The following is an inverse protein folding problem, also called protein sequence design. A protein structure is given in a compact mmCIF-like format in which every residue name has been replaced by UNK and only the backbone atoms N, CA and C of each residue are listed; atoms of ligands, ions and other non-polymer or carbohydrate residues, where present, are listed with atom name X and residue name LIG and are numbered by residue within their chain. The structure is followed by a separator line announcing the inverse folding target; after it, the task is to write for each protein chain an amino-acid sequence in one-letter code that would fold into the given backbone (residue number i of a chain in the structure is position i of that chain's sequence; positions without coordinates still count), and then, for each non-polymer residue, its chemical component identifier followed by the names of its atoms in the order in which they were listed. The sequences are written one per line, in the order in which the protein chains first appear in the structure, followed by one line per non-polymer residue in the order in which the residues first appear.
data_IF_102921804190
#
_entry.id   IF_102921804190
#
_cell.length_a   1.000
_cell.length_b   1.000
_cell.length_c   1.000
_cell.angle_alpha   90.00
_cell.angle_beta   90.00
_cell.angle_gamma   90.00
#
_symmetry.space_group_name_H-M   'P 1'
#
loop_
_entity.id
_entity.type
_entity.pdbx_description
1 polymer ?
#
# COMPACT_ATOMS: atom_id res chain seq x y z
N UNK A 1 18.60 12.36 -0.85
CA UNK A 1 17.43 12.54 -0.88
C UNK A 1 16.63 11.38 0.19
N UNK A 2 15.07 12.06 0.43
CA UNK A 2 14.73 11.09 1.24
C UNK A 2 13.42 10.19 0.68
N UNK A 3 13.16 9.00 0.83
CA UNK A 3 11.96 8.36 0.09
C UNK A 3 11.33 7.58 1.25
N UNK A 4 10.28 7.25 0.84
CA UNK A 4 8.85 6.76 1.71
C UNK A 4 8.52 5.58 1.16
N UNK A 5 9.07 4.31 1.43
CA UNK A 5 8.04 3.11 0.56
C UNK A 5 6.78 2.84 1.56
N UNK A 6 5.88 3.31 1.01
CA UNK A 6 4.25 3.43 1.19
C UNK A 6 3.57 1.80 1.28
N UNK A 7 4.27 1.19 0.91
CA UNK A 7 3.64 -0.53 0.64
C UNK A 7 4.65 -1.18 0.67
N UNK A 8 4.88 -2.30 1.66
CA UNK A 8 5.95 -3.26 1.78
C UNK A 8 4.71 -4.29 2.82
N UNK A 9 5.50 -5.70 2.20
CA UNK A 9 5.37 -7.05 3.20
C UNK A 9 6.85 -7.33 3.71
N UNK A 10 7.48 -6.34 4.32
CA UNK A 10 8.87 -6.57 4.91
C UNK A 10 8.84 -7.69 5.79
N UNK A 11 7.54 -7.97 6.73
CA UNK A 11 8.07 -9.99 7.37
C UNK A 11 7.66 -10.56 6.92
N UNK A 12 6.96 -11.03 5.47
CA UNK A 12 6.93 -11.92 4.28
C UNK A 12 8.45 -11.87 3.65
N UNK A 13 9.47 -10.91 3.51
CA UNK A 13 10.71 -10.92 2.82
C UNK A 13 11.50 -11.33 3.57
N UNK A 14 11.33 -11.04 4.89
CA UNK A 14 12.56 -11.70 6.15
C UNK A 14 12.18 -12.96 6.62
N UNK A 15 11.04 -13.11 6.22
CA UNK A 15 11.23 -14.99 6.69
C UNK A 15 10.86 -15.38 5.16
N UNK A 16 10.82 -15.00 3.97
CA UNK A 16 11.34 -16.21 2.50
C UNK A 16 12.19 -16.35 2.32
N UNK A 17 13.46 -15.27 2.76
CA UNK A 17 15.10 -14.98 2.41
C UNK A 17 15.62 -15.04 3.73
N UNK A 18 14.91 -15.26 4.65
CA UNK A 18 15.73 -15.45 6.04
C UNK A 18 16.67 -14.45 6.34
N UNK A 19 16.51 -13.24 5.94
CA UNK A 19 17.29 -12.18 5.78
C UNK A 19 16.75 -11.29 7.03
N UNK A 20 18.01 -11.06 7.98
CA UNK A 20 17.77 -10.37 9.20
C UNK A 20 17.30 -8.62 8.78
N UNK A 21 16.34 -8.40 9.70
CA UNK A 21 15.47 -6.87 9.45
C UNK A 21 16.74 -5.81 9.66
N UNK A 22 17.40 -6.11 10.30
CA UNK A 22 18.62 -5.16 10.16
C UNK A 22 19.26 -5.18 9.16
N UNK A 23 19.43 -6.07 8.57
CA UNK A 23 19.97 -5.98 7.03
C UNK A 23 19.15 -5.28 5.76
N UNK A 24 18.03 -5.79 6.36
CA UNK A 24 17.01 -4.75 5.37
C UNK A 24 16.52 -3.40 5.26
N UNK A 25 16.67 -3.12 6.49
CA UNK A 25 16.84 -1.80 6.85
C UNK A 25 18.45 -0.84 6.18
N UNK A 26 19.29 -1.58 6.83
CA UNK A 26 20.53 -0.60 6.38
C UNK A 26 20.29 -0.97 4.98
N UNK A 27 20.42 -1.71 3.85
CA UNK A 27 19.87 -1.53 2.47
C UNK A 27 19.30 -0.44 2.31
N UNK A 28 17.79 -0.45 2.67
CA UNK A 28 17.16 0.81 2.65
C UNK A 28 17.61 1.88 2.79
N UNK A 29 18.20 2.38 4.13
CA UNK A 29 18.71 3.37 4.10
C UNK A 29 19.97 3.86 3.81
N UNK A 30 20.77 2.71 3.16
CA UNK A 30 21.53 3.35 2.03
C UNK A 30 21.40 3.48 1.19
N UNK A 31 19.99 3.42 0.53
CA UNK A 31 18.76 3.89 -0.66
C UNK A 31 18.74 4.95 -0.44
N UNK A 32 18.71 5.64 0.48
CA UNK A 32 17.43 6.85 0.76
C UNK A 32 16.48 6.77 1.19
N UNK A 33 16.00 5.27 1.48
CA UNK A 33 14.56 5.20 1.31
C UNK A 33 13.99 5.02 3.43
N UNK A 34 13.80 6.06 3.81
CA UNK A 34 14.42 6.95 5.26
C UNK A 34 12.94 6.55 6.05
N UNK A 35 11.61 5.53 5.68
CA UNK A 35 10.61 5.27 5.89
C UNK A 35 10.26 4.43 5.19
N UNK A 36 9.38 3.36 5.88
CA UNK A 36 8.62 2.27 5.18
C UNK A 36 7.26 1.51 6.32
N UNK A 37 6.38 1.73 5.30
CA UNK A 37 5.10 1.17 5.79
C UNK A 37 5.09 -0.04 5.65
N UNK A 38 5.31 -1.20 6.69
CA UNK A 38 4.91 -2.84 6.69
C UNK A 38 3.13 -2.61 6.67
N UNK A 39 2.75 -3.53 5.75
CA UNK A 39 1.29 -3.71 6.20
C UNK A 39 0.83 -5.16 5.85
N UNK A 40 0.00 -5.22 7.15
CA UNK A 40 -0.58 -6.73 7.00
C UNK A 40 -1.41 -7.66 6.04
N UNK A 41 -1.04 -8.81 6.31
CA UNK A 41 -2.34 -9.63 5.29
C UNK A 41 -3.62 -10.28 5.84
N UNK A 42 -3.04 -10.87 7.26
CA UNK A 42 -3.78 -11.69 8.39
C UNK A 42 -3.36 -11.39 9.86
N UNK A 43 -4.62 -11.16 10.62
CA UNK A 43 -4.62 -11.12 11.94
C UNK A 43 -3.23 -11.44 12.97
N UNK A 44 -3.10 -12.91 11.89
CA UNK A 44 -1.86 -13.43 12.82
C UNK A 44 -0.26 -12.74 12.90
N UNK A 45 -0.46 -11.86 12.06
CA UNK A 45 0.46 -11.53 11.59
C UNK A 45 1.00 -9.80 12.81
N UNK A 46 0.03 -9.53 12.82
CA UNK A 46 -0.18 -7.99 13.54
C UNK A 46 0.78 -7.86 14.58
N UNK A 47 0.84 -8.72 15.65
CA UNK A 47 1.48 -8.40 16.36
C UNK A 47 3.17 -8.58 16.12
N UNK A 48 3.41 -9.80 15.39
CA UNK A 48 5.13 -9.34 14.64
C UNK A 48 5.13 -8.15 14.33
N UNK A 49 4.50 -8.01 13.14
CA UNK A 49 4.60 -6.50 12.50
C UNK A 49 4.92 -5.29 13.12
N UNK A 50 4.12 -4.85 14.06
CA UNK A 50 3.94 -4.25 15.56
C UNK A 50 5.56 -4.49 16.51
N UNK A 51 5.98 -5.42 16.54
CA UNK A 51 7.36 -5.65 17.37
C UNK A 51 8.25 -5.47 16.53
N UNK A 52 8.38 -5.26 15.42
CA UNK A 52 9.31 -4.64 14.22
C UNK A 52 9.52 -3.24 13.93
N UNK A 53 8.01 -2.96 14.22
CA UNK A 53 8.00 -1.24 14.19
C UNK A 53 8.57 -0.99 15.24
N UNK A 54 8.58 -1.30 16.56
CA UNK A 54 9.69 -0.87 17.50
C UNK A 54 10.97 -1.42 17.47
N UNK A 55 11.77 -2.04 16.93
CA UNK A 55 13.09 -2.23 16.88
C UNK A 55 13.48 -0.70 15.96
N UNK A 56 12.59 -0.82 14.72
CA UNK A 56 13.08 1.18 14.30
C UNK A 56 12.18 1.82 14.43
N UNK A 57 11.70 2.77 15.28
CA UNK A 57 10.76 3.19 15.74
C UNK A 57 10.38 4.91 15.07
N UNK A 58 11.67 5.13 13.81
CA UNK A 58 11.73 6.25 13.42
C UNK A 58 11.50 6.02 11.88
N UNK A 59 11.85 4.51 11.71
CA UNK A 59 11.58 4.63 10.25
C UNK A 59 10.48 3.57 9.63
N UNK A 60 10.17 2.38 10.60
CA UNK A 60 9.04 1.68 9.95
C UNK A 60 8.21 2.04 10.88
N UNK A 61 6.74 2.33 10.28
CA UNK A 61 5.31 2.36 10.66
C UNK A 61 4.37 1.04 10.01
N UNK A 62 3.25 0.98 10.75
CA UNK A 62 2.74 -0.35 10.12
C UNK A 62 1.04 0.16 9.70
N UNK A 63 0.51 -0.89 8.88
CA UNK A 63 -0.83 -0.63 8.58
C UNK A 63 -1.47 -2.28 9.32
N UNK A 64 -2.61 -2.30 9.92
CA UNK A 64 -3.07 -3.49 10.13
C UNK A 64 -4.46 -3.88 9.59
N UNK A 65 -4.70 -5.14 8.85
CA UNK A 65 -5.57 -5.08 8.08
C UNK A 65 -5.81 -6.63 7.38
N UNK A 66 -7.16 -6.92 6.86
CA UNK A 66 -6.95 -8.50 6.32
C UNK A 66 -7.47 -8.39 5.13
N UNK A 67 -6.76 -8.77 4.17
CA UNK A 67 -6.23 -8.97 3.15
C UNK A 67 -7.48 -9.87 2.20
N UNK A 68 -7.59 -9.44 1.12
CA UNK A 68 -9.01 -10.03 0.27
C UNK A 68 -8.08 -11.06 -0.33
N UNK A 69 -7.36 -11.71 -0.70
CA UNK A 69 -6.47 -12.69 -0.99
C UNK A 69 -6.47 -13.82 0.11
N UNK A 70 -6.69 -13.83 1.24
CA UNK A 70 -6.79 -14.64 2.21
C UNK A 70 -8.19 -14.97 2.93
N UNK A 71 -8.99 -14.47 2.17
CA UNK A 71 -10.53 -14.36 2.49
C UNK A 71 -10.94 -15.74 2.91
N UNK A 72 -10.39 -16.94 2.33
CA UNK A 72 -10.82 -18.47 2.88
C UNK A 72 -10.69 -18.36 4.24
N UNK A 73 -9.59 -17.42 4.64
CA UNK A 73 -8.64 -18.17 5.94
C UNK A 73 -9.42 -16.72 6.91
N UNK A 74 -9.77 -15.87 7.00
CA UNK A 74 -10.82 -14.40 7.32
C UNK A 74 -11.81 -14.99 8.27
N UNK A 75 -12.14 -14.95 9.57
CA UNK A 75 -12.85 -15.09 10.32
C UNK A 75 -13.39 -13.97 11.11
N UNK A 76 -14.85 -13.76 11.31
CA UNK A 76 -15.53 -12.65 11.78
C UNK A 76 -14.80 -12.15 13.34
N UNK A 77 -14.04 -12.91 14.10
CA UNK A 77 -12.84 -12.70 15.18
C UNK A 77 -11.98 -11.54 14.71
N UNK A 78 -11.22 -12.16 13.67
CA UNK A 78 -10.25 -11.35 13.12
C UNK A 78 -10.71 -9.78 13.31
N UNK A 79 -11.87 -8.95 12.84
CA UNK A 79 -12.13 -7.94 12.97
C UNK A 79 -12.16 -7.33 13.91
N UNK A 80 -12.88 -8.87 15.44
CA UNK A 80 -12.64 -7.67 16.97
C UNK A 80 -11.42 -7.58 17.02
N UNK A 81 -10.59 -8.54 16.63
CA UNK A 81 -8.96 -8.50 17.32
C UNK A 81 -8.60 -7.25 16.66
N UNK A 82 -8.42 -7.38 15.46
CA UNK A 82 -8.50 -5.73 14.35
C UNK A 82 -8.24 -4.95 15.52
N UNK A 83 -10.16 -4.28 15.59
CA UNK A 83 -10.29 -3.50 16.64
C UNK A 83 -9.83 -3.44 18.11
N UNK A 84 -9.52 -4.46 18.57
CA UNK A 84 -8.71 -4.46 19.58
C UNK A 84 -7.07 -4.25 19.61
N UNK A 85 -6.68 -4.25 18.64
CA UNK A 85 -5.67 -3.50 18.41
C UNK A 85 -5.52 -1.90 17.76
N UNK A 86 -6.46 -1.53 17.63
CA UNK A 86 -6.71 -0.20 17.09
C UNK A 86 -7.51 0.71 18.04
N UNK A 87 -7.96 0.24 19.08
CA UNK A 87 -8.00 0.69 20.33
C UNK A 87 -6.91 0.89 21.23
N UNK A 88 -6.08 0.40 20.91
CA UNK A 88 -4.34 0.35 21.64
C UNK A 88 -3.62 1.44 21.62
N UNK A 89 -4.37 1.85 19.95
CA UNK A 89 -3.59 3.07 19.52
C UNK A 89 -2.18 3.09 19.36
N UNK A 90 -1.18 1.79 19.42
CA UNK A 90 0.23 2.00 18.93
C UNK A 90 0.90 2.79 18.32
N UNK A 91 1.93 3.55 19.01
CA UNK A 91 2.82 5.05 18.18
C UNK A 91 2.96 4.44 16.88
N UNK A 92 3.47 3.62 16.32
CA UNK A 92 3.69 3.39 14.86
C UNK A 92 2.71 3.05 13.59
N UNK A 93 1.27 2.83 14.50
CA UNK A 93 0.18 1.80 13.68
C UNK A 93 -0.31 3.86 13.06
N UNK A 94 -0.05 3.77 11.79
CA UNK A 94 -0.70 5.01 11.14
C UNK A 94 -1.77 4.61 10.23
N UNK A 95 -2.37 3.43 9.62
CA UNK A 95 -3.24 3.06 8.50
C UNK A 95 -3.78 1.91 8.87
N UNK A 96 -4.94 1.14 8.45
CA UNK A 96 -5.76 0.51 8.39
C UNK A 96 -5.40 -0.38 6.45
N UNK A 97 -4.69 -1.52 6.73
CA UNK A 97 -4.13 -1.75 5.59
C UNK A 97 -3.52 -3.89 5.75
N UNK A 98 -3.47 -4.28 4.49
CA UNK A 98 -3.97 -4.02 3.17
C UNK A 98 -5.76 -4.56 3.11
N UNK A 99 -6.11 -3.96 2.61
CA UNK A 99 -7.62 -4.09 2.85
C UNK A 99 -8.16 -3.83 1.32
N UNK A 100 -9.25 -4.54 0.67
CA UNK A 100 -9.73 -4.16 -0.16
C UNK A 100 -10.78 -5.42 -1.13
N UNK A 101 -10.65 -5.57 -2.72
CA UNK A 101 -11.16 -6.80 -3.38
C UNK A 101 -10.02 -6.97 -4.39
N UNK A 102 -10.27 -8.75 -4.28
CA UNK A 102 -9.25 -9.43 -5.04
C UNK A 102 -10.34 -10.29 -6.25
N UNK A 103 -10.63 -9.85 -7.50
CA UNK A 103 -11.45 -10.20 -8.42
C UNK A 103 -10.67 -10.82 -9.63
N UNK A 104 -9.23 -11.28 -9.44
CA UNK A 104 -8.58 -11.44 -11.04
C UNK A 104 -8.27 -13.08 -10.55
N UNK A 105 -8.39 -13.86 -8.68
CA UNK A 105 -7.85 -15.03 -8.53
C UNK A 105 -9.77 -15.67 -8.89
N UNK A 106 -9.81 -16.80 -9.68
CA UNK A 106 -10.99 -17.56 -10.04
C UNK A 106 -11.61 -18.22 -8.63
N UNK A 107 -10.87 -18.93 -7.61
CA UNK A 107 -11.25 -19.55 -6.69
C UNK A 107 -11.62 -18.63 -5.51
N UNK A 108 -11.91 -17.28 -5.82
CA UNK A 108 -12.15 -15.91 -4.90
C UNK A 108 -13.62 -15.32 -5.21
N UNK A 109 -13.95 -15.57 -6.46
CA UNK A 109 -15.45 -15.00 -6.71
C UNK A 109 -16.64 -16.17 -6.76
N UNK A 110 -16.38 -17.15 -6.08
CA UNK A 110 -18.25 -17.78 -5.76
C UNK A 110 -18.69 -16.37 -5.49
N UNK A 111 -20.17 -16.80 -5.24
CA UNK A 111 -21.20 -15.66 -4.82
C UNK A 111 -21.15 -15.52 -3.17
N UNK A 112 -20.10 -16.96 -2.34
CA UNK A 112 -20.26 -16.38 -1.10
C UNK A 112 -18.62 -16.08 -0.83
N UNK A 113 -17.94 -16.43 -1.17
CA UNK A 113 -16.67 -15.65 -0.91
C UNK A 113 -16.82 -13.95 -1.50
N UNK A 114 -17.18 -13.78 -2.75
CA UNK A 114 -17.57 -12.26 -3.09
C UNK A 114 -17.74 -11.13 -2.23
N UNK A 115 -19.43 -11.96 -1.39
CA UNK A 115 -19.68 -11.26 -0.29
C UNK A 115 -19.04 -11.14 0.51
N UNK A 116 -18.52 -12.74 1.17
CA UNK A 116 -17.72 -12.09 2.04
C UNK A 116 -16.34 -11.14 2.16
N UNK A 117 -15.41 -11.25 0.72
CA UNK A 117 -14.66 -10.55 0.64
C UNK A 117 -15.42 -8.41 0.63
N UNK A 118 -16.38 -8.51 -0.16
CA UNK A 118 -17.25 -6.98 0.64
C UNK A 118 -17.25 -6.88 1.85
N UNK A 119 -18.27 -7.89 2.39
CA UNK A 119 -18.62 -7.52 4.00
C UNK A 119 -17.25 -7.27 4.48
N UNK A 120 -16.15 -7.72 4.53
CA UNK A 120 -14.67 -7.73 4.97
C UNK A 120 -14.35 -5.93 4.83
N UNK A 121 -14.12 -5.58 3.94
CA UNK A 121 -13.75 -4.63 3.81
C UNK A 121 -14.67 -3.66 3.82
N UNK A 122 -16.09 -3.78 3.72
CA UNK A 122 -17.46 -2.68 4.46
C UNK A 122 -16.98 -2.47 5.84
N UNK A 123 -16.82 -4.07 6.97
CA UNK A 123 -16.42 -3.59 8.02
C UNK A 123 -15.05 -3.00 8.55
N UNK A 124 -13.86 -2.84 7.57
CA UNK A 124 -12.96 -2.34 7.66
C UNK A 124 -12.74 -0.69 7.69
N UNK A 125 -13.96 -0.87 6.22
CA UNK A 125 -14.03 0.74 6.06
C UNK A 125 -14.18 1.56 6.93
N UNK A 126 -15.47 0.71 7.75
CA UNK A 126 -15.86 1.40 8.96
C UNK A 126 -15.07 1.03 10.26
N UNK A 127 -14.32 0.58 10.25
CA UNK A 127 -13.19 1.12 11.59
C UNK A 127 -12.28 1.64 11.14
N UNK A 128 -11.60 2.11 9.69
CA UNK A 128 -11.18 3.15 9.19
C UNK A 128 -11.97 4.50 9.55
N UNK A 129 -12.79 4.48 9.19
CA UNK A 129 -13.84 5.83 9.90
C UNK A 129 -13.58 6.30 11.12
N UNK A 130 -14.01 5.03 12.10
CA UNK A 130 -13.92 5.17 13.17
C UNK A 130 -12.83 5.93 14.11
N UNK A 131 -12.35 5.22 13.86
CA UNK A 131 -10.39 5.18 14.23
C UNK A 131 -9.96 6.66 13.56
N UNK A 132 -10.42 7.23 12.55
CA UNK A 132 -9.57 8.21 12.05
C UNK A 132 -8.85 7.85 11.37
N UNK A 133 -7.96 7.11 10.84
CA UNK A 133 -7.06 6.16 10.19
C UNK A 133 -7.33 6.68 8.11
N UNK A 134 -5.70 6.90 7.37
CA UNK A 134 -6.51 6.62 5.97
C UNK A 134 -6.06 4.84 6.12
N UNK A 135 -6.93 4.34 4.52
CA UNK A 135 -6.67 3.49 4.01
C UNK A 135 -5.34 3.01 3.40
N UNK A 136 -5.00 1.60 3.19
CA UNK A 136 -4.22 1.41 2.37
C UNK A 136 -4.71 0.20 1.22
N UNK A 137 -5.29 -0.16 0.05
CA UNK A 137 -6.22 -0.26 -0.70
C UNK A 137 -5.67 -0.97 -1.82
N UNK A 138 -6.15 -2.68 -1.47
CA UNK A 138 -5.86 -3.51 -2.88
C UNK A 138 -7.40 -3.56 -3.69
N UNK A 139 -6.88 -3.69 -5.12
CA UNK A 139 -7.82 -3.75 -5.90
C UNK A 139 -7.04 -4.28 -6.92
N UNK A 140 -7.30 -5.56 -7.59
CA UNK A 140 -7.08 -6.18 -8.61
C UNK A 140 -8.52 -6.38 -9.69
N UNK A 141 -9.01 -5.97 -10.88
CA UNK A 141 -10.17 -6.26 -11.50
C UNK A 141 -11.28 -5.77 -10.88
N UNK A 142 -11.13 -5.15 -9.85
CA UNK A 142 -11.99 -4.66 -9.05
C UNK A 142 -12.78 -3.22 -8.59
N UNK A 143 -12.00 -2.20 -9.36
CA UNK A 143 -11.57 -1.06 -9.11
C UNK A 143 -13.01 -0.38 -9.06
N UNK A 144 -14.01 -0.83 -9.98
CA UNK A 144 -15.29 0.14 -10.19
C UNK A 144 -16.43 -0.03 -9.16
N UNK A 145 -16.06 -1.41 -8.25
CA UNK A 145 -16.42 -2.28 -7.37
C UNK A 145 -16.47 -1.50 -5.98
N UNK A 146 -14.79 -1.45 -5.48
CA UNK A 146 -13.90 -0.58 -5.08
C UNK A 146 -14.46 1.07 -4.81
N UNK A 147 -14.53 1.52 -5.87
CA UNK A 147 -14.64 2.81 -5.96
C UNK A 147 -16.44 3.20 -5.16
N UNK A 148 -17.68 2.12 -5.52
CA UNK A 148 -18.80 2.30 -5.29
C UNK A 148 -18.65 2.34 -3.43
N UNK A 149 -18.49 1.20 -2.94
CA UNK A 149 -18.00 1.50 -1.30
C UNK A 149 -17.34 2.63 -0.91
N UNK A 150 -15.98 3.16 -1.38
CA UNK A 150 -15.38 4.14 -0.96
C UNK A 150 -16.11 5.32 -1.51
N UNK A 151 -17.14 5.85 -2.20
CA UNK A 151 -18.11 6.95 -2.85
C UNK A 151 -18.94 6.65 -2.06
N UNK A 152 -19.94 5.42 -1.35
CA UNK A 152 -20.90 5.67 0.00
C UNK A 152 -20.21 5.52 1.34
N UNK A 153 -19.44 5.35 1.57
CA UNK A 153 -18.58 5.42 2.83
C UNK A 153 -18.32 6.72 3.48
N UNK A 154 -17.52 7.51 2.51
CA UNK A 154 -16.49 8.68 2.74
C UNK A 154 -15.96 8.69 3.59
N UNK A 155 -14.77 8.27 3.59
CA UNK A 155 -13.66 8.39 4.67
C UNK A 155 -13.00 9.33 5.20
N UNK A 156 -12.71 10.44 6.61
CA UNK A 156 -12.12 11.51 6.63
C UNK A 156 -11.06 11.68 6.26
N UNK A 157 -10.01 10.74 6.22
CA UNK A 157 -8.39 10.36 5.85
C UNK A 157 -8.07 9.81 4.61
N UNK A 158 -9.70 8.99 3.72
CA UNK A 158 -8.92 8.52 2.49
C UNK A 158 -7.77 7.84 2.93
N UNK A 159 -7.01 7.90 2.12
CA UNK A 159 -6.04 6.53 1.70
C UNK A 159 -5.18 6.43 0.46
N UNK A 160 -4.47 5.62 0.21
CA UNK A 160 -4.21 5.16 -1.41
C UNK A 160 -4.73 4.20 -1.47
N UNK A 161 -4.58 3.91 -2.93
CA UNK A 161 -4.99 2.69 -3.89
C UNK A 161 -3.23 1.98 -4.53
N UNK A 162 -2.93 1.41 -3.56
CA UNK A 162 -1.69 0.34 -4.06
C UNK A 162 -1.45 -0.16 -5.20
N UNK A 163 -0.06 -0.21 -5.55
CA UNK A 163 -0.43 -1.29 -6.85
C UNK A 163 -1.16 -1.06 -7.72
N UNK A 164 -1.30 0.55 -8.33
CA UNK A 164 -2.49 0.79 -9.14
C UNK A 164 -2.15 0.65 -10.47
N UNK A 165 -2.63 -0.40 -11.11
CA UNK A 165 -2.74 -0.50 -12.56
C UNK A 165 -4.04 -0.81 -13.09
N UNK A 166 -4.15 0.80 -13.99
CA UNK A 166 -5.37 0.69 -14.84
C UNK A 166 -5.39 2.18 -15.83
N UNK A 167 -6.51 2.61 -16.27
CA UNK A 167 -6.36 3.41 -17.05
C UNK A 167 -6.53 5.11 -16.22
N UNK A 168 -5.90 6.21 -16.94
CA UNK A 168 -6.11 7.73 -16.35
C UNK A 168 -7.34 7.66 -15.62
N UNK A 169 -8.96 7.22 -16.68
CA UNK A 169 -10.02 7.95 -15.51
C UNK A 169 -10.37 6.81 -14.51
N UNK A 170 -10.03 5.77 -14.26
CA UNK A 170 -10.44 4.61 -13.20
C UNK A 170 -9.30 5.16 -11.75
N UNK A 171 -7.77 6.08 -12.37
CA UNK A 171 -6.96 6.50 -11.35
C UNK A 171 -7.87 8.26 -11.20
N UNK A 172 -8.35 8.60 -11.80
CA UNK A 172 -8.83 10.25 -11.35
C UNK A 172 -10.10 10.09 -10.74
N UNK A 173 -11.22 9.00 -10.62
CA UNK A 173 -11.80 8.89 -10.37
C UNK A 173 -11.74 8.64 -8.36
N UNK A 174 -10.56 8.24 -8.33
CA UNK A 174 -9.85 8.01 -6.76
C UNK A 174 -9.83 9.22 -6.60
N UNK A 175 -8.76 9.70 -6.80
CA UNK A 175 -7.60 11.22 -6.81
C UNK A 175 -9.28 12.53 -6.48
N UNK A 176 -10.46 12.26 -7.70
CA UNK A 176 -11.19 13.36 -7.41
C UNK A 176 -12.12 12.85 -5.91
N UNK A 177 -11.83 11.67 -4.98
CA UNK A 177 -12.80 11.39 -4.11
C UNK A 177 -11.44 11.82 -3.25
N UNK A 178 -10.57 12.30 -3.06
CA UNK A 178 -9.00 12.53 -2.19
C UNK A 178 -8.54 11.02 -1.60
N UNK A 179 -8.29 10.06 -2.79
CA UNK A 179 -7.29 8.95 -2.61
C UNK A 179 -6.27 9.41 -3.19
N UNK A 180 -4.63 8.88 -2.85
CA UNK A 180 -3.63 9.11 -3.62
C UNK A 180 -3.73 7.38 -4.55
N UNK A 181 -2.87 7.82 -5.43
CA UNK A 181 -2.31 6.29 -5.84
C UNK A 181 -0.92 5.98 -5.77
N UNK A 182 -1.11 4.39 -5.88
CA UNK A 182 0.26 3.67 -5.48
C UNK A 182 1.16 3.89 -6.69
N UNK A 183 2.32 4.20 -6.33
CA UNK A 183 3.34 4.01 -7.87
C UNK A 183 4.28 3.12 -7.86
N UNK A 184 3.91 1.87 -7.94
CA UNK A 184 5.19 0.67 -7.61
C UNK A 184 5.38 0.22 -9.11
N UNK A 185 6.45 -0.73 -8.83
CA UNK A 185 7.27 -1.25 -10.02
C UNK A 185 6.45 -2.00 -11.40
N UNK A 186 5.42 -1.52 -11.65
CA UNK A 186 4.69 -1.74 -12.62
C UNK A 186 5.26 -0.62 -13.97
N UNK A 187 5.17 0.36 -13.71
CA UNK A 187 5.62 1.91 -14.69
C UNK A 187 7.09 1.69 -15.04
N UNK A 188 7.55 0.67 -14.69
CA UNK A 188 9.30 0.38 -15.30
C UNK A 188 8.69 -0.40 -17.08
N UNK A 189 8.02 -0.96 -16.66
CA UNK A 189 7.35 -2.22 -17.73
C UNK A 189 6.91 -0.88 -19.35
N UNK A 190 7.60 -1.24 -20.03
CA UNK A 190 6.88 -0.32 -21.19
C UNK A 190 5.41 -0.56 -21.63
N UNK A 191 5.58 -2.24 -21.66
CA UNK A 191 4.11 -3.08 -21.68
C UNK A 191 2.88 -2.53 -21.00
N UNK A 192 3.07 -1.99 -19.75
CA UNK A 192 2.35 -0.71 -19.07
C UNK A 192 1.72 0.38 -19.13
N UNK A 193 1.91 0.83 -20.74
CA UNK A 193 1.41 1.93 -21.37
C UNK A 193 0.42 2.46 -20.99
N UNK A 194 -0.91 1.97 -20.41
CA UNK A 194 -2.17 2.48 -20.10
C UNK A 194 -1.89 3.09 -18.41
N UNK A 195 -1.12 2.43 -17.61
CA UNK A 195 -0.63 2.75 -16.28
C UNK A 195 -0.12 3.89 -16.37
N UNK A 196 1.07 3.49 -17.13
CA UNK A 196 2.36 4.93 -17.73
C UNK A 196 1.50 5.90 -17.94
N UNK A 197 1.04 5.89 -19.00
CA UNK A 197 -0.05 7.37 -19.41
C UNK A 197 -0.99 8.11 -18.03
N UNK A 198 -1.75 7.35 -17.40
CA UNK A 198 -2.54 7.40 -16.38
C UNK A 198 -1.56 8.04 -15.25
N UNK A 199 0.10 7.51 -15.19
CA UNK A 199 0.76 8.08 -13.94
C UNK A 199 1.30 9.63 -14.46
N UNK A 200 1.39 9.55 -16.02
CA UNK A 200 2.20 10.70 -16.06
C UNK A 200 1.41 11.66 -16.35
N UNK A 201 -0.18 11.46 -15.71
CA UNK A 201 -1.42 13.09 -16.66
C UNK A 201 -2.10 13.47 -15.04
N UNK A 202 -1.49 12.30 -14.16
CA UNK A 202 -2.07 12.69 -12.48
C UNK A 202 -1.26 14.02 -12.14
N UNK A 203 -2.24 14.35 -11.56
CA UNK A 203 -1.46 16.14 -10.59
C UNK A 203 -0.65 15.01 -9.58
N UNK A 204 0.58 15.42 -9.69
CA UNK A 204 1.78 15.27 -8.83
C UNK A 204 1.53 15.08 -7.48
N UNK A 205 0.93 15.85 -6.45
CA UNK A 205 0.47 15.69 -4.95
C UNK A 205 -0.65 14.55 -4.98
N UNK A 206 -0.79 13.71 -5.80
CA UNK A 206 -2.06 12.24 -5.80
C UNK A 206 -1.36 11.31 -6.01
N UNK A 207 0.01 11.70 -5.78
CA UNK A 207 0.85 10.02 -6.49
C UNK A 207 1.90 9.93 -5.02
N UNK A 208 2.37 8.65 -4.89
CA UNK A 208 3.20 7.81 -3.73
C UNK A 208 4.01 6.89 -3.85
N UNK A 209 4.95 6.76 -4.10
CA UNK A 209 5.46 5.57 -4.44
C UNK A 209 5.74 4.54 -3.58
N UNK A 210 5.77 3.74 -3.65
CA UNK A 210 5.66 2.05 -3.64
C UNK A 210 6.64 0.82 -3.92
N UNK A 211 6.91 -0.39 -3.17
CA UNK A 211 7.92 -1.17 -3.81
C UNK A 211 6.65 -2.64 -4.01
N UNK A 212 5.80 -2.41 -3.18
CA UNK A 212 5.15 -3.77 -2.71
C UNK A 212 6.00 -5.33 -2.71
N UNK A 213 6.93 -5.13 -2.16
CA UNK A 213 8.33 -6.00 -1.34
C UNK A 213 7.62 -7.11 -0.79
N UNK A 214 7.79 -8.27 -0.99
CA UNK A 214 8.66 -9.11 -2.21
C UNK A 214 8.13 -9.02 -3.56
N UNK A 215 6.57 -8.59 -3.68
CA UNK A 215 6.35 -8.61 -5.06
C UNK A 215 6.31 -7.66 -6.02
N UNK A 216 5.72 -7.87 -6.86
CA UNK A 216 5.90 -6.38 -7.82
C UNK A 216 7.25 -5.76 -8.46
N UNK A 217 8.50 -6.54 -8.89
CA UNK A 217 9.66 -6.48 -8.88
C UNK A 217 10.00 -5.36 -10.00
N UNK A 218 10.90 -4.36 -10.30
CA UNK A 218 10.97 -3.54 -11.44
C UNK A 218 11.80 -4.05 -12.61
N UNK A 219 11.52 -3.19 -13.40
CA UNK A 219 12.41 -4.30 -14.76
C UNK A 219 13.61 -4.58 -14.66
N UNK A 220 13.97 -5.78 -15.17
CA UNK A 220 15.77 -5.81 -14.65
C UNK A 220 15.86 -6.78 -13.98
N UNK A 221 14.37 -6.96 -13.07
CA UNK A 221 14.90 -7.67 -11.74
C UNK A 221 13.81 -8.68 -11.57
N UNK A 222 13.10 -9.31 -12.66
CA UNK A 222 12.16 -10.64 -12.47
C UNK A 222 12.52 -11.77 -12.56
N UNK A 223 12.09 -12.56 -11.50
CA UNK A 223 12.47 -13.76 -10.74
C UNK A 223 13.35 -13.70 -9.28
N UNK A 224 13.39 -12.13 -9.14
CA UNK A 224 14.37 -11.80 -7.88
C UNK A 224 13.15 -11.38 -7.11
N UNK A 225 13.21 -11.31 -5.37
CA UNK A 225 12.13 -10.77 -4.38
C UNK A 225 12.33 -9.60 -4.69
N UNK A 226 11.32 -8.80 -4.99
CA UNK A 226 11.99 -6.90 -4.63
C UNK A 226 12.23 -6.75 -3.40
N UNK A 227 12.65 -5.46 -3.30
CA UNK A 227 13.40 -4.95 -2.14
C UNK A 227 12.88 -3.40 -1.91
N UNK A 228 13.00 -2.76 -0.79
CA UNK A 228 12.64 -1.58 -0.55
C UNK A 228 13.58 -0.50 -1.03
N UNK A 229 15.08 -0.86 -0.98
CA UNK A 229 15.76 -0.33 -1.77
C UNK A 229 15.82 0.24 -3.28
N UNK A 230 15.23 -0.81 -3.91
CA UNK A 230 14.30 -0.82 -5.04
C UNK A 230 13.75 0.49 -5.44
N UNK A 231 13.17 1.37 -4.51
CA UNK A 231 12.38 1.97 -4.41
C UNK A 231 12.82 3.52 -5.32
N UNK A 232 14.28 3.34 -5.22
CA UNK A 232 15.03 4.38 -6.28
C UNK A 232 14.16 3.89 -7.55
N UNK A 233 14.87 2.59 -8.31
CA UNK A 233 14.37 3.11 -9.53
C UNK A 233 12.77 2.84 -9.78
N UNK A 234 11.95 2.73 -8.87
CA UNK A 234 10.73 3.18 -9.12
C UNK A 234 10.65 4.92 -9.62
N UNK A 235 11.34 5.78 -9.08
CA UNK A 235 11.58 6.87 -8.68
C UNK A 235 12.15 7.55 -9.88
N UNK A 236 12.92 6.74 -10.67
CA UNK A 236 13.76 7.58 -12.02
C UNK A 236 12.71 6.65 -13.12
N UNK A 237 11.84 5.80 -13.42
CA UNK A 237 10.83 5.40 -14.01
C UNK A 237 9.97 6.83 -14.04
N UNK A 238 9.29 6.89 -12.51
CA UNK A 238 8.48 8.38 -12.61
C UNK A 238 9.49 9.48 -13.30
N UNK A 239 10.33 9.70 -13.06
CA UNK A 239 10.69 11.23 -13.40
C UNK A 239 11.07 11.11 -14.94
N UNK A 240 11.35 9.93 -15.63
CA UNK A 240 10.93 9.56 -17.10
C UNK A 240 9.82 10.04 -17.73
N UNK A 241 8.41 9.77 -16.71
CA UNK A 241 7.17 10.03 -17.08
C UNK A 241 6.71 11.44 -16.86
N UNK A 242 7.46 12.41 -16.20
CA UNK A 242 7.39 13.49 -15.58
C UNK A 242 7.85 14.80 -16.24
N UNK A 243 7.62 15.80 -16.14
CA UNK A 243 8.18 16.89 -16.74
C UNK A 243 8.50 18.00 -15.79
N UNK A 244 8.61 17.70 -14.21
CA UNK A 244 8.86 18.71 -13.16
C UNK A 244 10.16 18.06 -13.37
N UNK A 245 11.22 18.79 -12.54
CA UNK A 245 12.36 18.61 -12.13
C UNK A 245 12.06 17.59 -10.79
N UNK A 246 12.99 16.30 -10.98
CA UNK A 246 13.37 15.35 -10.14
C UNK A 246 13.43 15.89 -8.97
N UNK A 247 14.09 16.87 -8.19
CA UNK A 247 13.91 16.95 -6.75
C UNK A 247 12.88 17.65 -6.20
N UNK A 248 12.17 18.35 -7.39
CA UNK A 248 10.69 18.89 -6.99
C UNK A 248 9.50 17.54 -7.23
N UNK A 249 9.80 16.70 -8.05
CA UNK A 249 9.17 15.05 -7.78
C UNK A 249 9.47 14.71 -6.67
N UNK A 250 10.75 14.45 -6.31
CA UNK A 250 10.92 13.83 -4.84
C UNK A 250 10.63 14.36 -3.72
N UNK A 251 10.53 15.68 -3.77
CA UNK A 251 10.00 16.49 -2.25
C UNK A 251 8.51 16.58 -2.23
N UNK A 252 8.20 16.52 -3.52
CA UNK A 252 6.56 16.55 -3.17
C UNK A 252 5.90 15.19 -3.20
N UNK A 253 6.11 14.12 -3.80
CA UNK A 253 6.26 12.74 -2.63
C UNK A 253 6.34 12.47 -1.44
N UNK A 254 7.44 13.06 -0.95
CA UNK A 254 8.23 12.89 -0.17
C UNK A 254 6.97 13.14 1.16
N UNK A 255 6.56 14.99 0.97
CA UNK A 255 5.23 15.39 1.52
C UNK A 255 4.25 14.58 1.40
N UNK A 256 3.59 14.14 0.32
CA UNK A 256 2.59 13.59 0.01
C UNK A 256 2.26 12.16 1.24
N UNK A 257 3.09 11.33 1.34
CA UNK A 257 3.68 10.19 1.77
C UNK A 257 3.70 10.64 3.63
N UNK A 258 4.38 11.53 3.54
CA UNK A 258 4.38 12.12 5.30
C UNK A 258 3.56 12.51 6.08
N UNK A 259 2.14 13.43 4.64
CA UNK A 259 0.64 13.87 5.33
C UNK A 259 -0.22 12.69 5.20
N UNK A 260 -0.20 11.85 4.40
CA UNK A 260 -0.73 10.66 4.15
C UNK A 260 -0.84 9.64 5.57
N UNK A 261 0.21 9.82 6.32
CA UNK A 261 0.53 8.47 6.55
C UNK A 261 0.33 9.07 8.51
N UNK A 262 0.53 10.29 8.30
CA UNK A 262 0.95 11.64 9.69
C UNK A 262 2.31 11.31 10.31
N UNK A 263 2.79 10.91 9.84
CA UNK A 263 4.52 10.78 10.36
C UNK A 263 5.38 11.78 9.83
N UNK A 264 6.15 12.14 11.11
CA UNK A 264 6.91 13.38 10.98
C UNK A 264 8.69 12.72 10.26
#
# INVERSE_FOLDING_TARGET
MAFFDTHTHLDYLQRTTNTPLSVLMENALNADVQKILIVAVMARDFENILNMTELFPRHLYCGLGLHPLFIKNHQKSHLDELEAYLQKNPQNLTALSEIGLERSVSELISDELWRKQCDFLEAQLYLAKQYKLPVNLHSRKSHDQLFTFLKRIRLPKCGVLHGFSGSYQQAKNFVDLGYKIGVGGVISYLRANKTRQAIAKLPLDSLLLETDTPDMPVFGFQGEANRSERLVQTFRYLCELRSEPPAQIQQQIWRNSCEMFAVK
#
